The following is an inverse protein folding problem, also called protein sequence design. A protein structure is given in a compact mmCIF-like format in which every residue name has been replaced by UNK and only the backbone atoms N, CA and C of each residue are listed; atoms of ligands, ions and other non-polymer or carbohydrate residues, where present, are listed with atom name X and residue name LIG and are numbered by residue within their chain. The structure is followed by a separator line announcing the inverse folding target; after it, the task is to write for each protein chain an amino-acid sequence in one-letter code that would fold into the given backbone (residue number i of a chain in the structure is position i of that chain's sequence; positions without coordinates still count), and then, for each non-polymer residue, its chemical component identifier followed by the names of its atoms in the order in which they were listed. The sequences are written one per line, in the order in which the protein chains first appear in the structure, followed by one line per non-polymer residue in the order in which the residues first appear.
data_IF_216962268643
#
_entry.id   IF_216962268643
#
_cell.length_a   1.000
_cell.length_b   1.000
_cell.length_c   1.000
_cell.angle_alpha   90.00
_cell.angle_beta   90.00
_cell.angle_gamma   90.00
#
_symmetry.space_group_name_H-M   'P 1'
#
loop_
_entity.id
_entity.type
_entity.pdbx_description
1 polymer ?
#
# COMPACT_ATOMS: atom_id res chain seq x y z
N UNK A 1 22.15 16.51 -11.99
CA UNK A 1 21.17 15.88 -11.61
C UNK A 1 21.34 14.51 -10.78
N UNK A 2 22.29 13.52 -11.16
CA UNK A 2 22.58 12.00 -10.99
C UNK A 2 23.10 12.29 -9.56
N UNK A 3 23.83 13.29 -9.50
CA UNK A 3 24.55 13.62 -8.18
C UNK A 3 23.35 13.99 -7.20
N UNK A 4 22.26 14.67 -7.00
CA UNK A 4 21.35 15.25 -6.57
C UNK A 4 20.47 14.11 -5.90
N UNK A 5 20.65 13.09 -6.89
CA UNK A 5 19.75 11.94 -6.73
C UNK A 5 20.52 10.72 -5.62
N UNK A 6 21.80 10.75 -6.09
CA UNK A 6 22.91 9.98 -4.45
C UNK A 6 22.89 10.72 -3.45
N UNK A 7 22.74 11.59 -3.20
CA UNK A 7 22.78 12.72 -2.23
C UNK A 7 21.42 12.47 -1.31
N UNK A 8 20.40 12.26 -2.35
CA UNK A 8 18.87 12.42 -1.68
C UNK A 8 18.49 10.61 -1.24
N UNK A 9 19.05 10.01 -1.81
CA UNK A 9 19.48 8.54 -1.35
C UNK A 9 19.85 8.10 -0.41
N UNK A 10 21.14 8.70 0.16
CA UNK A 10 21.75 8.89 1.32
C UNK A 10 21.32 8.93 2.16
N UNK A 11 20.48 10.71 2.49
CA UNK A 11 19.55 11.03 3.39
C UNK A 11 18.56 10.63 3.72
N UNK A 12 18.09 9.51 2.67
CA UNK A 12 16.56 8.67 2.68
C UNK A 12 17.13 7.71 3.68
N UNK A 13 18.41 6.72 3.10
CA UNK A 13 18.62 5.13 4.21
C UNK A 13 18.96 5.91 5.38
N UNK A 14 19.35 7.38 5.51
CA UNK A 14 19.50 7.60 7.34
C UNK A 14 18.24 7.80 8.01
N UNK A 15 17.33 8.27 7.38
CA UNK A 15 15.87 8.16 7.45
C UNK A 15 15.16 6.89 7.37
N UNK A 16 15.39 6.04 6.83
CA UNK A 16 14.81 4.91 6.69
C UNK A 16 14.98 3.84 7.53
N UNK A 17 16.65 4.03 8.45
CA UNK A 17 16.95 3.37 9.76
C UNK A 17 16.62 3.63 10.76
N UNK A 18 15.79 4.46 11.19
CA UNK A 18 15.15 5.20 12.03
C UNK A 18 13.48 5.11 12.00
N UNK A 19 12.46 4.20 11.02
CA UNK A 19 12.01 4.57 10.70
C UNK A 19 11.09 3.19 10.61
N UNK A 20 10.53 2.33 11.62
CA UNK A 20 9.57 1.15 11.44
C UNK A 20 8.28 1.04 12.15
N UNK A 21 7.19 0.87 11.21
CA UNK A 21 5.84 -0.14 11.51
C UNK A 21 4.65 0.60 12.56
N UNK A 22 3.73 1.13 11.56
CA UNK A 22 2.29 0.32 12.30
C UNK A 22 1.35 -0.55 11.40
N UNK A 23 1.06 -1.37 11.75
CA UNK A 23 -0.24 -2.48 11.28
C UNK A 23 -0.94 -1.80 10.66
N UNK A 24 -1.42 -1.84 9.19
CA UNK A 24 -2.94 -1.82 8.86
C UNK A 24 -4.21 -2.33 9.47
N UNK A 25 -3.91 -2.84 10.87
CA UNK A 25 -4.99 -3.26 11.58
C UNK A 25 -5.51 -2.41 12.46
N UNK A 26 -4.96 -1.35 13.05
CA UNK A 26 -5.00 -0.95 14.23
C UNK A 26 -5.77 0.36 13.66
N UNK A 27 -6.62 0.49 12.69
CA UNK A 27 -7.33 1.04 12.92
C UNK A 27 -9.33 0.22 12.26
N UNK A 28 -9.05 -1.05 12.20
CA UNK A 28 -10.25 -2.06 11.84
C UNK A 28 -11.25 -1.66 13.12
N UNK A 29 -11.10 -1.35 14.36
CA UNK A 29 -11.80 -1.97 15.75
C UNK A 29 -12.59 -0.63 16.26
N UNK A 30 -12.55 0.47 15.42
CA UNK A 30 -13.40 1.79 16.48
C UNK A 30 -14.62 2.17 16.22
N UNK A 31 -15.12 1.19 14.82
CA UNK A 31 -16.81 1.50 14.37
C UNK A 31 -17.48 0.13 14.98
N UNK A 32 -18.08 0.29 15.53
CA UNK A 32 -19.56 -0.64 15.44
C UNK A 32 -20.15 -1.23 14.34
N UNK A 33 -20.13 0.77 13.50
CA UNK A 33 -21.04 0.27 12.41
C UNK A 33 -20.37 0.12 11.09
N UNK A 34 -21.04 -0.18 9.76
CA UNK A 34 -20.40 -0.12 8.66
C UNK A 34 -19.46 1.32 7.98
N UNK A 35 -18.67 0.93 7.04
CA UNK A 35 -18.00 1.75 6.93
C UNK A 35 -17.78 1.61 5.15
N UNK A 36 -17.49 2.70 4.76
CA UNK A 36 -17.26 2.51 3.17
C UNK A 36 -16.38 3.57 2.91
N UNK A 37 -15.72 3.20 1.75
CA UNK A 37 -14.23 3.99 1.78
C UNK A 37 -14.47 4.18 -0.39
N UNK A 38 -13.59 5.52 -0.86
CA UNK A 38 -13.86 5.53 -2.09
C UNK A 38 -11.73 6.17 -2.32
N UNK A 39 -11.47 5.47 -3.16
CA UNK A 39 -9.95 6.74 -3.12
C UNK A 39 -9.52 6.48 -4.33
N UNK A 40 -8.95 7.61 -5.00
CA UNK A 40 -8.76 7.36 -6.34
C UNK A 40 -7.71 8.51 -6.43
N UNK A 41 -6.37 8.13 -7.66
CA UNK A 41 -5.01 8.25 -7.28
C UNK A 41 -4.76 8.27 -8.69
N UNK A 42 -4.51 9.30 -9.50
CA UNK A 42 -3.31 9.94 -10.35
C UNK A 42 -2.29 9.82 -11.06
N UNK A 43 -1.08 9.09 -11.29
CA UNK A 43 0.13 9.37 -11.02
C UNK A 43 0.91 9.81 -12.67
N UNK A 44 1.16 10.69 -12.62
CA UNK A 44 2.13 11.10 -14.31
C UNK A 44 2.95 9.95 -14.90
N UNK A 45 3.01 10.04 -15.81
CA UNK A 45 4.09 9.64 -16.76
C UNK A 45 5.18 9.27 -16.03
N UNK A 46 5.45 7.83 -15.87
CA UNK A 46 6.69 7.36 -15.55
C UNK A 46 7.36 6.74 -16.48
N UNK A 47 8.55 6.95 -16.83
CA UNK A 47 9.65 5.77 -18.11
C UNK A 47 9.94 4.94 -17.39
N UNK A 48 10.50 3.64 -18.51
CA UNK A 48 10.27 2.55 -18.04
C UNK A 48 11.82 1.92 -18.23
N UNK A 49 12.60 1.64 -17.53
CA UNK A 49 14.19 1.09 -18.01
C UNK A 49 13.93 0.48 -19.01
N UNK A 50 15.22 0.77 -20.29
CA UNK A 50 14.60 -0.04 -21.42
C UNK A 50 13.61 0.16 -22.64
N UNK A 51 13.19 1.70 -22.35
CA UNK A 51 12.08 2.06 -23.20
C UNK A 51 10.67 1.62 -22.75
N UNK A 52 10.19 2.73 -23.77
CA UNK A 52 8.61 2.94 -23.19
C UNK A 52 8.15 3.90 -22.04
N UNK A 53 7.09 3.93 -21.74
CA UNK A 53 6.58 4.77 -20.63
C UNK A 53 5.21 4.68 -20.05
N UNK A 54 4.33 4.65 -18.98
CA UNK A 54 3.16 4.71 -18.79
C UNK A 54 2.42 5.78 -17.88
N UNK A 55 1.77 6.06 -17.54
CA UNK A 55 0.66 6.79 -16.55
C UNK A 55 -0.47 5.63 -16.34
N UNK A 56 -1.05 5.66 -14.79
CA UNK A 56 -1.93 5.17 -14.15
C UNK A 56 -2.71 5.44 -13.30
N UNK A 57 -3.90 5.27 -13.19
CA UNK A 57 -4.94 5.57 -12.40
C UNK A 57 -5.60 4.43 -11.36
N UNK A 58 -5.34 4.49 -10.31
CA UNK A 58 -6.22 3.61 -9.18
C UNK A 58 -7.41 4.04 -8.77
N UNK A 59 -8.37 3.36 -9.15
CA UNK A 59 -10.14 3.53 -7.92
C UNK A 59 -10.03 2.14 -7.29
N UNK A 60 -9.62 2.62 -6.03
CA UNK A 60 -10.62 1.82 -4.97
C UNK A 60 -11.57 1.73 -3.75
N UNK A 61 -12.44 1.14 -3.95
CA UNK A 61 -13.69 0.85 -3.32
C UNK A 61 -13.13 0.13 -1.99
N UNK A 62 -13.92 0.30 -1.03
CA UNK A 62 -14.06 -0.04 0.31
C UNK A 62 -15.15 -0.64 1.15
N UNK A 63 -15.83 -1.61 1.28
CA UNK A 63 -16.37 -1.70 2.70
C UNK A 63 -15.97 -2.78 3.89
N UNK A 64 -16.80 -2.19 5.15
CA UNK A 64 -15.85 -3.14 6.07
C UNK A 64 -17.06 -3.03 7.16
N UNK A 65 -17.32 -4.30 7.87
CA UNK A 65 -17.96 -4.29 9.44
C UNK A 65 -17.69 -4.90 10.12
N UNK A 66 -17.62 -4.32 11.37
CA UNK A 66 -16.41 -4.56 12.60
C UNK A 66 -15.16 -5.16 12.43
N UNK A 67 -14.72 -6.55 12.46
CA UNK A 67 -13.75 -6.59 11.83
C UNK A 67 -13.41 -8.04 10.93
N UNK A 68 -13.99 -7.41 9.49
CA UNK A 68 -14.19 -7.72 8.27
C UNK A 68 -14.38 -6.44 7.62
N UNK A 69 -12.88 -6.55 6.20
CA UNK A 69 -13.35 -5.52 5.37
C UNK A 69 -12.95 -6.19 3.98
N UNK A 70 -13.48 -6.16 3.15
CA UNK A 70 -13.55 -5.92 1.47
C UNK A 70 -13.22 -4.68 0.31
N UNK A 71 -12.43 -5.33 -0.02
CA UNK A 71 -11.82 -4.29 -0.91
C UNK A 71 -11.55 -4.38 -2.58
N UNK A 72 -12.09 -3.71 -3.35
CA UNK A 72 -11.43 -3.86 -4.95
C UNK A 72 -10.77 -2.86 -5.27
N UNK A 73 -9.81 -2.77 -6.15
CA UNK A 73 -9.36 -1.83 -6.75
C UNK A 73 -8.78 -2.38 -8.28
N UNK A 74 -9.19 -1.21 -8.71
CA UNK A 74 -9.21 -0.77 -10.43
C UNK A 74 -7.23 -0.04 -10.68
N UNK A 75 -7.04 -0.80 -11.65
CA UNK A 75 -5.93 0.03 -11.83
C UNK A 75 -5.54 0.16 -13.03
N UNK A 76 -5.39 1.43 -14.02
CA UNK A 76 -5.82 1.45 -15.74
C UNK A 76 -4.51 2.14 -15.91
N UNK A 77 -4.06 1.73 -17.22
CA UNK A 77 -2.28 1.77 -17.47
C UNK A 77 -2.56 2.50 -18.97
N UNK A 78 -2.05 3.58 -18.96
CA UNK A 78 -2.03 4.06 -20.47
C UNK A 78 -0.38 4.53 -21.09
N UNK A 79 -0.24 3.32 -21.59
CA UNK A 79 1.27 3.08 -22.00
C UNK A 79 1.11 3.72 -23.51
N UNK A 80 2.83 3.97 -23.38
CA UNK A 80 3.75 5.37 -24.68
C UNK A 80 4.46 4.64 -25.01
N UNK A 81 4.57 4.30 -26.39
CA UNK A 81 6.10 3.01 -26.97
C UNK A 81 6.50 2.15 -26.31
N UNK A 82 5.09 1.38 -25.38
CA UNK A 82 5.11 0.21 -25.04
C UNK A 82 5.70 -0.90 -25.87
N UNK A 83 6.55 -0.96 -27.09
CA UNK A 83 7.07 -1.53 -28.26
C UNK A 83 8.17 -1.82 -27.70
N UNK A 84 9.06 -1.05 -27.51
CA UNK A 84 10.78 -0.58 -26.94
C UNK A 84 10.67 -1.45 -25.68
N UNK A 85 9.59 -1.48 -24.86
CA UNK A 85 9.95 -1.85 -23.56
C UNK A 85 10.43 -3.53 -23.51
N UNK A 86 11.31 -3.96 -23.36
CA UNK A 86 11.80 -5.26 -23.06
C UNK A 86 11.14 -6.26 -22.22
N UNK A 87 9.84 -5.83 -21.92
CA UNK A 87 8.81 -6.51 -20.82
C UNK A 87 7.38 -7.47 -21.74
N UNK A 88 7.17 -6.38 -22.92
CA UNK A 88 5.86 -6.90 -23.88
C UNK A 88 6.27 -7.27 -25.53
N UNK A 89 7.73 -7.31 -26.04
CA UNK A 89 7.71 -7.71 -27.07
C UNK A 89 7.25 -7.42 -28.14
N UNK A 90 6.73 -5.56 -28.28
CA UNK A 90 6.27 -5.02 -29.51
C UNK A 90 4.34 -3.91 -29.10
N UNK A 91 4.14 -5.03 -27.67
CA UNK A 91 3.16 -4.61 -27.47
C UNK A 91 2.53 -4.15 -26.45
N UNK A 92 1.61 -3.68 -26.00
CA UNK A 92 1.24 -3.19 -24.43
C UNK A 92 1.09 -4.28 -23.56
N UNK A 93 1.85 -4.05 -22.44
CA UNK A 93 2.13 -5.09 -21.19
C UNK A 93 0.78 -5.50 -20.53
N UNK A 94 -0.11 -4.67 -20.33
CA UNK A 94 -1.30 -4.74 -20.03
C UNK A 94 -1.95 -3.23 -19.87
N UNK A 95 -3.50 -3.10 -20.03
CA UNK A 95 -4.33 -2.24 -19.62
C UNK A 95 -4.64 -1.73 -18.55
N UNK A 96 -5.38 -3.30 -17.98
CA UNK A 96 -6.34 -2.90 -16.64
C UNK A 96 -5.66 -3.98 -15.89
N UNK A 97 -5.14 -3.49 -14.71
CA UNK A 97 -4.96 -4.59 -13.66
C UNK A 97 -6.26 -4.92 -12.08
N UNK A 98 -6.73 -5.50 -11.86
CA UNK A 98 -7.81 -5.86 -10.77
C UNK A 98 -7.29 -6.45 -9.56
N UNK A 99 -7.57 -5.80 -8.40
CA UNK A 99 -7.12 -6.29 -7.52
C UNK A 99 -8.36 -6.79 -6.21
N UNK A 100 -8.73 -7.60 -5.47
CA UNK A 100 -9.80 -8.06 -5.11
C UNK A 100 -8.92 -8.43 -3.59
N UNK A 101 -9.67 -7.98 -2.32
CA UNK A 101 -9.38 -8.61 -1.11
C UNK A 101 -10.58 -8.74 -0.42
N UNK A 102 -10.06 -9.71 0.90
CA UNK A 102 -11.20 -9.73 1.97
C UNK A 102 -9.82 -10.05 3.05
N UNK A 103 -10.18 -9.14 3.94
CA UNK A 103 -9.44 -8.97 5.27
C UNK A 103 -10.15 -8.68 6.76
N UNK A 104 -9.66 -10.01 7.38
CA UNK A 104 -10.13 -10.24 8.80
C UNK A 104 -9.16 -9.36 10.01
N UNK A 105 -9.33 -8.88 10.71
CA UNK A 105 -8.58 -8.64 11.58
C UNK A 105 -9.31 -7.98 12.97
N UNK A 106 -8.67 -8.76 14.45
CA UNK A 106 -8.71 -9.10 15.60
C UNK A 106 -8.21 -8.66 16.38
N UNK A 107 -7.93 -8.13 17.52
CA UNK A 107 -7.08 -7.38 18.48
C UNK A 107 -7.49 -7.65 19.67
N UNK A 108 -7.19 -7.90 21.02
CA UNK A 108 -7.41 -8.17 22.24
C UNK A 108 -6.06 -7.40 23.48
N UNK A 109 -6.39 -7.53 24.53
CA UNK A 109 -5.78 -7.10 25.58
C UNK A 109 -5.62 -8.70 25.84
N UNK A 110 -3.87 -8.55 26.58
CA UNK A 110 -3.13 -9.67 27.15
C UNK A 110 -2.84 -9.10 28.85
N UNK A 111 -2.78 -7.93 29.00
CA UNK A 111 -2.29 -7.21 30.37
C UNK A 111 -2.75 -5.60 29.85
N UNK A 112 -2.77 -4.86 30.73
CA UNK A 112 -3.06 -3.36 30.99
C UNK A 112 -1.97 -2.56 30.04
N UNK A 113 -0.74 -3.15 29.84
CA UNK A 113 0.19 -2.54 28.88
C UNK A 113 0.36 -3.64 27.76
N UNK A 114 -0.08 -4.58 27.54
CA UNK A 114 -0.11 -5.65 26.55
C UNK A 114 -0.62 -5.87 25.43
N UNK A 115 -1.32 -5.09 24.44
CA UNK A 115 -2.06 -5.71 23.35
C UNK A 115 -1.69 -7.08 22.55
N UNK A 116 -2.73 -7.48 22.06
CA UNK A 116 -2.18 -8.32 20.95
C UNK A 116 -3.31 -8.15 19.65
N UNK A 117 -2.47 -8.15 18.24
CA UNK A 117 -3.20 -8.27 17.18
C UNK A 117 -2.93 -9.39 15.90
N UNK A 118 -3.98 -9.99 15.10
CA UNK A 118 -3.85 -10.83 14.68
C UNK A 118 -5.09 -10.85 13.30
N UNK A 119 -4.45 -11.10 11.92
CA UNK A 119 -5.31 -11.09 10.95
C UNK A 119 -4.61 -11.57 9.42
N UNK A 120 -5.66 -11.80 8.42
CA UNK A 120 -5.45 -12.49 7.87
C UNK A 120 -5.76 -11.71 6.56
N UNK A 121 -5.36 -11.35 5.38
CA UNK A 121 -6.19 -11.07 4.27
C UNK A 121 -5.93 -11.94 2.83
N UNK A 122 -7.02 -12.62 2.18
CA UNK A 122 -6.98 -13.14 1.10
C UNK A 122 -6.68 -12.00 -0.15
N UNK A 123 -5.97 -11.86 -0.91
CA UNK A 123 -5.55 -11.23 -1.90
C UNK A 123 -6.15 -12.27 -3.45
N UNK A 124 -6.65 -11.49 -4.40
CA UNK A 124 -6.74 -11.86 -5.74
C UNK A 124 -6.58 -11.10 -6.73
N UNK A 125 -4.98 -10.53 -7.43
CA UNK A 125 -4.62 -9.39 -8.22
C UNK A 125 -4.26 -10.86 -9.52
N UNK A 126 -5.33 -10.14 -10.71
CA UNK A 126 -5.26 -10.24 -11.86
C UNK A 126 -5.68 -9.37 -13.02
N UNK A 127 -4.96 -9.58 -14.35
CA UNK A 127 -5.47 -8.72 -15.54
C UNK A 127 -7.02 -9.31 -15.96
N UNK A 128 -7.17 -10.07 -16.23
CA UNK A 128 -8.18 -10.61 -16.65
C UNK A 128 -9.18 -12.15 -16.05
N UNK A 129 -8.16 -12.52 -15.35
CA UNK A 129 -9.21 -14.03 -14.80
C UNK A 129 -8.87 -14.17 -13.40
N UNK A 130 -9.56 -14.07 -12.17
CA UNK A 130 -9.59 -14.47 -10.75
C UNK A 130 -8.95 -15.31 -10.21
N UNK A 131 -8.93 -16.77 -11.06
CA UNK A 131 -8.54 -18.03 -10.85
C UNK A 131 -7.24 -18.00 -11.02
N UNK A 132 -6.60 -18.99 -9.73
CA UNK A 132 -5.11 -18.69 -9.85
C UNK A 132 -4.30 -17.78 -9.55
N UNK A 133 -5.09 -16.52 -8.87
CA UNK A 133 -4.41 -15.70 -8.48
C UNK A 133 -4.24 -15.29 -7.42
N UNK A 134 -4.73 -15.57 -6.85
CA UNK A 134 -4.92 -15.95 -5.00
C UNK A 134 -3.38 -16.12 -4.09
N UNK A 135 -3.57 -14.92 -3.09
CA UNK A 135 -2.25 -14.67 -2.09
C UNK A 135 -3.09 -14.29 -0.60
N UNK A 136 -2.30 -15.02 -0.02
CA UNK A 136 -2.64 -14.74 1.67
C UNK A 136 -1.34 -14.06 2.16
N UNK A 137 -1.86 -13.23 2.94
CA UNK A 137 -1.35 -12.16 4.18
C UNK A 137 -1.49 -12.53 5.69
N UNK A 138 -1.45 -13.06 6.02
CA UNK A 138 -1.36 -13.38 7.48
C UNK A 138 -0.57 -12.56 8.56
N UNK A 139 -0.86 -11.76 9.16
CA UNK A 139 -0.41 -11.27 10.17
C UNK A 139 -0.47 -11.41 11.89
N UNK A 140 0.26 -11.41 12.87
CA UNK A 140 -0.02 -11.64 13.97
C UNK A 140 1.54 -10.65 14.98
N UNK A 141 1.06 -10.15 15.61
CA UNK A 141 1.73 -9.31 16.82
C UNK A 141 1.23 -8.90 18.13
N UNK A 142 2.02 -8.17 19.04
CA UNK A 142 2.17 -8.10 20.07
C UNK A 142 2.03 -5.83 20.04
N UNK A 143 1.41 -5.53 21.13
CA UNK A 143 1.51 -3.93 21.07
C UNK A 143 2.12 -3.71 22.65
N UNK A 144 3.35 -2.88 23.09
CA UNK A 144 3.74 -2.49 24.10
C UNK A 144 3.27 -1.24 24.61
N UNK A 145 2.60 -0.64 25.45
CA UNK A 145 2.11 0.15 26.25
C UNK A 145 3.00 0.82 27.16
N UNK A 146 4.23 1.71 26.53
CA UNK A 146 5.19 2.42 27.52
C UNK A 146 4.85 3.44 28.20
N UNK A 147 3.84 4.00 27.70
CA UNK A 147 3.61 5.06 28.36
C UNK A 147 1.97 5.66 27.80
N UNK A 148 1.29 6.25 28.73
CA UNK A 148 0.18 6.84 28.06
C UNK A 148 -0.08 6.96 26.43
N UNK A 149 1.14 8.17 26.19
CA UNK A 149 1.00 8.39 24.82
C UNK A 149 1.87 7.63 23.86
N UNK A 150 2.58 6.48 24.40
CA UNK A 150 3.90 5.77 23.55
C UNK A 150 3.27 4.00 23.75
N UNK A 151 3.22 3.79 22.44
CA UNK A 151 2.94 2.51 22.30
C UNK A 151 3.74 1.54 21.32
N UNK A 152 4.40 0.38 21.15
CA UNK A 152 5.41 -0.35 20.51
C UNK A 152 4.64 -1.16 19.76
N UNK A 153 5.11 -1.50 18.24
CA UNK A 153 4.25 -2.70 18.23
C UNK A 153 5.28 -3.83 17.26
N UNK A 154 5.16 -5.07 17.86
CA UNK A 154 6.48 -6.06 17.13
C UNK A 154 5.40 -7.07 17.04
N UNK A 155 5.98 -7.81 15.61
CA UNK A 155 4.91 -8.75 14.97
C UNK A 155 5.83 -9.50 13.36
N UNK A 156 4.74 -10.17 12.73
CA UNK A 156 5.51 -10.73 11.39
C UNK A 156 4.46 -10.39 10.38
N UNK A 157 4.49 -10.61 9.31
CA UNK A 157 3.76 -10.15 7.88
C UNK A 157 4.13 -11.44 7.38
N UNK A 158 3.21 -12.76 7.08
CA UNK A 158 3.11 -13.24 5.97
C UNK A 158 2.73 -12.83 4.96
N UNK A 159 3.20 -12.95 3.10
CA UNK A 159 2.81 -13.37 1.98
C UNK A 159 3.09 -14.57 1.72
N UNK A 160 1.91 -15.24 1.16
CA UNK A 160 1.98 -16.62 0.46
C UNK A 160 0.91 -16.74 -0.78
N UNK A 161 2.23 -16.72 -1.60
CA UNK A 161 2.08 -16.25 -2.78
C UNK A 161 2.37 -17.18 -3.99
N UNK A 162 1.69 -17.27 -5.69
CA UNK A 162 1.79 -18.05 -6.39
C UNK A 162 3.21 -18.71 -7.05
N UNK A 163 3.47 -16.86 -7.16
CA UNK A 163 5.18 -16.82 -7.53
C UNK A 163 5.98 -16.94 -6.31
N UNK A 164 5.90 -16.71 -5.17
CA UNK A 164 7.01 -16.65 -4.32
C UNK A 164 5.90 -16.51 -2.98
N UNK A 165 6.95 -16.77 -1.52
CA UNK A 165 6.62 -16.58 -0.37
C UNK A 165 7.15 -15.65 0.45
N UNK A 166 7.09 -14.79 1.40
CA UNK A 166 7.89 -14.42 2.05
C UNK A 166 7.54 -13.44 3.46
N UNK A 167 8.61 -14.10 4.60
CA UNK A 167 7.95 -13.29 5.77
C UNK A 167 8.25 -11.47 6.06
N UNK A 168 8.25 -11.22 6.62
CA UNK A 168 8.48 -9.09 7.17
C UNK A 168 8.21 -9.21 8.32
N UNK A 169 9.38 -8.50 8.66
CA UNK A 169 8.73 -8.06 10.74
C UNK A 169 8.05 -6.45 10.39
N UNK A 170 6.91 -7.29 11.30
CA UNK A 170 6.58 -5.87 11.96
C UNK A 170 6.67 -4.89 13.12
N UNK A 171 7.42 -3.87 13.05
CA UNK A 171 7.69 -3.65 14.12
C UNK A 171 7.87 -1.93 14.29
N UNK A 172 7.41 -1.38 15.53
CA UNK A 172 7.16 0.70 15.41
C UNK A 172 6.75 0.67 16.56
N UNK A 173 6.55 2.00 16.26
CA UNK A 173 6.31 2.85 17.47
C UNK A 173 4.65 3.94 17.14
N UNK A 174 3.70 4.16 17.81
CA UNK A 174 3.05 5.38 18.28
C UNK A 174 3.21 6.46 18.89
N UNK A 175 2.94 7.51 18.83
CA UNK A 175 3.24 8.55 19.74
C UNK A 175 2.20 9.32 19.69
N UNK A 176 1.27 9.47 20.60
CA UNK A 176 -0.44 9.81 20.22
C UNK A 176 -0.96 9.32 19.56
N UNK A 177 -2.60 9.64 20.01
CA UNK A 177 -2.90 9.18 18.63
C UNK A 177 -3.82 10.32 18.30
N UNK A 178 -3.36 10.11 16.66
CA UNK A 178 -4.28 10.82 15.88
C UNK A 178 -5.37 11.34 15.66
N UNK A 179 -5.99 11.09 16.67
CA UNK A 179 -7.36 11.77 16.94
C UNK A 179 -6.84 12.89 17.97
N UNK A 180 -5.77 12.97 18.87
CA UNK A 180 -5.62 14.04 19.68
C UNK A 180 -5.04 15.15 19.06
N UNK A 181 -5.42 16.11 19.39
CA UNK A 181 -4.87 17.80 18.63
C UNK A 181 -3.25 18.12 18.66
N UNK A 182 -3.17 18.54 17.65
CA UNK A 182 -1.44 18.88 17.48
C UNK A 182 -0.96 17.44 16.86
N UNK A 183 0.32 17.21 17.53
CA UNK A 183 1.07 16.56 16.78
C UNK A 183 1.41 15.02 17.38
N UNK A 184 0.67 13.94 15.91
CA UNK A 184 1.29 12.59 16.59
C UNK A 184 1.91 11.82 15.39
N UNK A 185 2.42 10.59 15.72
CA UNK A 185 3.41 10.01 14.93
C UNK A 185 3.12 8.85 14.74
N UNK A 186 2.84 7.58 13.82
CA UNK A 186 3.04 6.32 13.58
C UNK A 186 4.51 6.05 12.99
N UNK A 187 4.99 5.69 13.24
CA UNK A 187 6.61 5.37 12.82
C UNK A 187 6.85 3.87 12.53
N UNK A 188 7.08 3.34 11.12
CA UNK A 188 7.68 2.38 11.04
C UNK A 188 7.21 1.16 9.08
N UNK A 189 7.65 0.10 9.59
CA UNK A 189 7.01 -0.62 8.24
C UNK A 189 6.08 -1.46 8.27
N UNK A 190 5.37 -1.37 7.42
CA UNK A 190 5.56 -0.98 5.99
C UNK A 190 5.04 0.68 5.53
N UNK A 191 4.69 0.95 6.31
CA UNK A 191 3.99 2.65 6.44
C UNK A 191 4.09 3.26 7.46
N UNK A 192 4.30 4.09 7.59
CA UNK A 192 4.51 5.57 8.46
C UNK A 192 3.74 6.48 8.10
N UNK A 193 3.64 7.16 9.02
CA UNK A 193 3.10 8.90 9.53
C UNK A 193 3.24 10.01 10.29
N UNK A 194 2.89 10.68 9.87
CA UNK A 194 3.39 12.22 11.05
C UNK A 194 2.14 12.99 10.72
N UNK A 195 1.28 13.28 11.64
CA UNK A 195 -0.50 14.30 11.47
C UNK A 195 0.03 15.28 12.17
N UNK A 196 -0.55 16.36 12.00
CA UNK A 196 -0.66 17.41 12.67
C UNK A 196 -2.19 17.87 12.54
N UNK A 197 -2.92 17.65 13.41
CA UNK A 197 -4.46 18.11 13.90
C UNK A 197 -4.84 19.52 14.37
N UNK A 198 -5.25 20.07 13.74
CA UNK A 198 -5.48 21.47 13.79
C UNK A 198 -6.55 22.08 14.70
N UNK A 199 -7.42 21.36 14.06
CA UNK A 199 -8.79 21.00 14.77
C UNK A 199 -9.65 19.81 14.56
N UNK A 200 -11.01 19.85 15.02
CA UNK A 200 -11.53 18.79 14.91
C UNK A 200 -11.59 18.41 13.58
N UNK A 201 -11.93 19.03 12.59
CA UNK A 201 -12.02 19.42 10.94
C UNK A 201 -11.09 19.07 10.15
N UNK A 202 -9.92 19.63 10.51
CA UNK A 202 -9.19 19.54 9.62
C UNK A 202 -7.12 19.28 10.50
N UNK A 203 -6.96 18.22 9.89
CA UNK A 203 -5.25 17.95 9.64
C UNK A 203 -4.22 17.75 8.57
N UNK A 204 -3.13 17.78 8.59
CA UNK A 204 -2.24 17.67 7.49
C UNK A 204 -0.96 16.26 8.24
N UNK A 205 -0.85 15.61 7.31
CA UNK A 205 -0.45 14.39 7.31
C UNK A 205 0.90 14.48 5.85
N UNK A 206 1.94 13.50 6.95
CA UNK A 206 2.97 13.15 5.96
C UNK A 206 2.52 11.48 6.21
N UNK A 207 3.13 10.79 5.01
CA UNK A 207 3.31 9.73 4.72
C UNK A 207 3.84 9.13 4.03
N UNK A 208 4.15 7.39 4.29
CA UNK A 208 5.16 6.71 3.45
C UNK A 208 4.59 5.37 3.53
N UNK A 209 4.93 4.70 2.21
CA UNK A 209 4.10 3.10 2.17
C UNK A 209 5.41 2.30 1.50
N UNK A 210 5.49 1.09 2.15
CA UNK A 210 5.82 0.81 1.16
C UNK A 210 4.88 -0.87 0.61
N UNK A 211 4.47 -0.47 -1.19
CA UNK A 211 3.82 -1.60 -1.69
C UNK A 211 4.09 -2.57 -2.43
N UNK A 212 3.57 -3.87 -2.44
CA UNK A 212 3.91 -5.11 -2.95
C UNK A 212 2.60 -5.88 -3.68
N UNK A 213 1.97 -6.13 -4.85
CA UNK A 213 1.20 -6.14 -5.28
C UNK A 213 1.47 -7.31 -6.29
N UNK A 214 0.92 -8.28 -6.17
CA UNK A 214 1.13 -9.47 -7.21
C UNK A 214 0.05 -9.88 -8.15
N UNK A 215 -0.10 -9.97 -9.31
CA UNK A 215 -0.99 -9.48 -10.47
C UNK A 215 -0.65 -10.62 -11.23
N UNK A 216 -1.96 -11.85 -11.85
CA UNK A 216 -1.71 -12.94 -12.81
C UNK A 216 -1.96 -12.31 -14.44
N UNK A 217 -1.28 -12.62 -14.79
CA UNK A 217 -1.23 -12.02 -16.27
C UNK A 217 -2.17 -12.83 -16.96
N UNK A 218 -3.30 -11.83 -18.22
CA UNK A 218 -4.29 -13.19 -18.75
C UNK A 218 -3.12 -14.33 -19.48
N UNK A 219 -4.21 -15.35 -20.01
CA UNK A 219 -3.99 -16.46 -20.58
C UNK A 219 -3.05 -15.95 -21.98
N UNK A 220 -2.98 -15.51 -22.41
CA UNK A 220 -2.67 -14.81 -23.95
C UNK A 220 -2.18 -13.62 -23.35
N UNK A 221 -1.44 -13.47 -22.44
CA UNK A 221 -0.37 -11.81 -22.35
C UNK A 221 0.82 -11.74 -22.96
N UNK A 222 0.82 -10.57 -23.36
CA UNK A 222 2.27 -10.94 -24.85
C UNK A 222 3.43 -10.73 -23.44
N UNK A 223 3.20 -10.70 -22.17
CA UNK A 223 4.41 -10.11 -21.13
C UNK A 223 4.99 -11.44 -20.88
N UNK A 224 3.67 -12.36 -20.07
CA UNK A 224 4.11 -13.85 -19.95
C UNK A 224 2.77 -14.54 -19.90
N UNK A 225 2.35 -15.31 -20.57
CA UNK A 225 1.07 -16.24 -20.84
C UNK A 225 0.64 -16.73 -19.26
N UNK A 226 -0.06 -16.94 -18.98
CA UNK A 226 -0.72 -17.47 -17.70
C UNK A 226 0.59 -17.23 -16.46
N UNK A 227 1.62 -16.45 -16.27
CA UNK A 227 2.28 -16.04 -15.57
C UNK A 227 2.07 -14.71 -14.52
N UNK A 228 2.68 -14.25 -13.95
CA UNK A 228 2.69 -13.16 -13.12
C UNK A 228 3.43 -12.07 -12.95
N UNK A 229 2.64 -10.84 -12.97
CA UNK A 229 3.42 -9.56 -13.08
C UNK A 229 3.67 -9.12 -11.06
N UNK A 230 4.64 -8.78 -10.66
CA UNK A 230 4.59 -7.92 -9.13
C UNK A 230 4.87 -6.75 -9.33
N UNK A 231 4.67 -5.89 -8.81
CA UNK A 231 4.82 -4.29 -8.64
C UNK A 231 5.35 -4.24 -7.57
N UNK A 232 5.87 -3.86 -6.94
CA UNK A 232 6.76 -3.31 -5.51
C UNK A 232 7.48 -1.43 -5.42
N UNK A 233 6.81 -1.10 -4.62
CA UNK A 233 7.28 0.41 -4.82
C UNK A 233 7.34 0.86 -3.64
N UNK A 234 7.61 2.27 -3.28
CA UNK A 234 7.65 3.39 -2.19
C UNK A 234 6.76 4.58 -2.34
N UNK A 235 5.51 4.20 -2.36
CA UNK A 235 4.79 6.04 -2.48
C UNK A 235 4.75 6.39 -0.84
N UNK A 236 5.05 7.88 -1.34
CA UNK A 236 5.13 9.28 0.04
C UNK A 236 4.41 9.49 -0.44
N UNK A 237 3.64 11.05 0.71
CA UNK A 237 3.02 12.21 -0.16
C UNK A 237 2.58 12.94 1.70
N UNK A 238 2.19 13.79 1.18
CA UNK A 238 1.58 15.25 1.81
C UNK A 238 -0.25 15.37 1.86
N UNK A 239 -0.91 15.08 2.28
CA UNK A 239 -2.52 15.15 2.36
C UNK A 239 -2.97 16.33 3.54
N UNK A 240 -4.07 16.72 3.08
CA UNK A 240 -4.90 17.35 3.91
C UNK A 240 -6.60 16.57 4.24
N UNK A 241 -6.39 16.13 5.51
CA UNK A 241 -7.65 15.67 5.71
C UNK A 241 -8.97 16.29 6.60
N UNK A 242 -10.19 16.51 5.86
CA UNK A 242 -11.28 17.09 6.23
C UNK A 242 -12.12 16.26 6.56
N UNK A 243 -12.73 16.87 7.78
CA UNK A 243 -13.97 15.71 8.90
C UNK A 243 -14.80 16.49 9.30
N UNK A 244 -15.77 17.44 8.08
CA UNK A 244 -17.18 17.75 8.08
C UNK A 244 -18.14 17.43 9.66
N UNK A 245 -17.85 16.00 9.19
CA UNK A 245 -19.07 15.42 10.48
C UNK A 245 -18.11 13.93 11.00
N UNK A 246 -18.03 13.82 12.24
CA UNK A 246 -17.56 12.62 12.88
C UNK A 246 -17.37 11.13 11.97
N UNK A 247 -18.46 11.03 11.24
CA UNK A 247 -19.04 10.02 10.08
C UNK A 247 -18.82 10.44 8.47
N UNK A 248 -17.72 11.52 8.58
CA UNK A 248 -17.58 11.62 6.82
C UNK A 248 -16.43 12.52 6.88
N UNK A 249 -15.16 11.58 6.70
CA UNK A 249 -13.44 11.85 6.31
C UNK A 249 -13.19 12.13 4.78
N UNK A 250 -13.09 13.44 4.22
CA UNK A 250 -12.30 13.64 2.69
C UNK A 250 -10.67 13.17 3.06
N UNK A 251 -10.25 13.29 2.43
CA UNK A 251 -8.63 12.98 1.90
C UNK A 251 -8.12 13.90 0.83
N UNK A 252 -7.74 14.88 0.38
CA UNK A 252 -7.03 15.05 -0.58
C UNK A 252 -5.45 15.40 -0.55
N UNK A 253 -4.15 15.10 -1.35
CA UNK A 253 -3.00 14.68 -1.68
C UNK A 253 -2.08 15.39 -3.08
N UNK A 254 -0.65 14.91 -2.45
CA UNK A 254 0.30 14.66 -3.55
C UNK A 254 0.90 13.66 -3.08
N UNK A 255 1.44 12.28 -3.66
CA UNK A 255 1.95 11.84 -4.10
C UNK A 255 3.14 11.50 -4.48
N UNK A 256 4.66 10.91 -4.22
CA UNK A 256 5.76 10.68 -5.21
C UNK A 256 5.84 8.82 -4.76
N UNK A 257 5.69 8.25 -5.96
CA UNK A 257 6.11 6.78 -6.39
C UNK A 257 7.36 6.57 -6.70
N UNK A 258 7.81 6.33 -5.43
CA UNK A 258 9.00 5.87 -5.81
C UNK A 258 9.84 4.96 -5.79
N UNK A 259 11.06 4.14 -6.07
CA UNK A 259 11.83 2.46 -5.95
C UNK A 259 10.36 1.60 -6.50
N UNK A 260 9.89 2.45 -8.00
CA UNK A 260 9.12 1.64 -8.61
C UNK A 260 9.99 0.62 -9.42
N UNK A 261 9.68 -0.64 -8.91
CA UNK A 261 10.13 -1.94 -9.98
C UNK A 261 8.64 -2.72 -10.72
N UNK A 262 8.65 -3.31 -11.38
CA UNK A 262 8.08 -4.60 -11.59
C UNK A 262 9.19 -6.33 -12.06
N UNK A 263 8.28 -7.41 -11.64
CA UNK A 263 9.19 -8.65 -11.84
C UNK A 263 8.49 -9.33 -12.05
N UNK A 264 8.33 -10.03 -13.65
CA UNK A 264 7.49 -10.82 -14.32
C UNK A 264 8.28 -12.01 -14.05
N UNK A 265 6.98 -12.85 -13.70
CA UNK A 265 7.23 -14.31 -12.84
C UNK A 265 6.83 -15.49 -14.50
N UNK A 266 7.31 -16.53 -14.98
CA UNK A 266 6.15 -17.15 -15.79
C UNK A 266 4.92 -17.88 -14.77
N UNK A 267 4.55 -19.05 -15.46
CA UNK A 267 3.69 -19.60 -14.92
C UNK A 267 3.53 -20.67 -13.88
N UNK A 268 5.10 -20.70 -13.63
CA UNK A 268 5.59 -21.60 -12.48
C UNK A 268 5.94 -20.92 -11.38
N UNK A 269 5.90 -19.35 -11.20
CA UNK A 269 6.61 -18.60 -10.25
C UNK A 269 7.89 -18.41 -10.41
N UNK A 270 8.57 -18.77 -12.03
CA UNK A 270 10.41 -18.78 -12.13
C UNK A 270 10.18 -17.42 -12.32
N UNK A 271 11.22 -16.36 -11.91
CA UNK A 271 11.38 -14.98 -11.99
C UNK A 271 12.25 -15.04 -13.80
N UNK A 272 11.45 -14.33 -14.57
CA UNK A 272 11.91 -14.10 -15.59
C UNK A 272 12.48 -12.61 -16.00
N UNK A 273 12.32 -11.61 -15.32
CA UNK A 273 12.90 -10.49 -15.24
C UNK A 273 12.74 -9.51 -14.47
N UNK A 274 13.00 -8.20 -14.35
CA UNK A 274 13.13 -7.28 -13.22
C UNK A 274 13.50 -5.53 -14.20
N UNK A 275 12.73 -5.17 -14.17
CA UNK A 275 12.15 -3.82 -14.81
C UNK A 275 12.21 -2.58 -14.14
N UNK A 276 13.24 -1.72 -13.69
CA UNK A 276 12.72 -0.23 -12.64
C UNK A 276 12.30 0.51 -13.27
N UNK A 277 11.55 1.69 -12.48
CA UNK A 277 11.11 2.94 -13.32
C UNK A 277 11.36 4.02 -12.65
N UNK A 278 10.85 4.98 -13.35
CA UNK A 278 11.43 6.13 -12.90
C UNK A 278 10.30 6.79 -12.16
N UNK A 279 10.47 7.68 -10.83
CA UNK A 279 9.45 8.35 -9.81
C UNK A 279 8.87 8.69 -10.48
N UNK A 280 7.50 8.55 -10.50
CA UNK A 280 6.33 9.50 -10.93
C UNK A 280 5.46 10.02 -9.55
N UNK A 281 5.14 11.24 -9.81
CA UNK A 281 4.26 12.48 -8.87
C UNK A 281 2.81 12.11 -9.64
N UNK A 282 1.93 11.94 -8.25
CA UNK A 282 0.41 11.92 -8.38
C UNK A 282 -0.13 12.88 -7.43
N UNK A 283 -1.73 12.63 -7.94
CA UNK A 283 -2.89 13.14 -6.91
C UNK A 283 -3.57 11.90 -6.24
N UNK A 284 -3.92 12.28 -5.20
CA UNK A 284 -5.09 11.43 -4.61
C UNK A 284 -6.15 12.29 -3.79
N UNK A 285 -7.61 11.16 -4.09
CA UNK A 285 -8.66 12.02 -3.05
C UNK A 285 -9.05 10.90 -2.92
N UNK A 286 -9.28 11.11 -1.58
CA UNK A 286 -10.18 9.75 -0.95
C UNK A 286 -11.38 10.74 -0.21
N UNK A 287 -12.22 9.64 0.40
CA UNK A 287 -13.71 9.98 0.71
C UNK A 287 -14.02 7.88 1.62
N UNK A 288 -13.99 8.94 3.23
CA UNK A 288 -14.69 7.20 4.06
C UNK A 288 -15.83 8.03 4.87
N UNK A 289 -16.68 7.21 5.03
CA UNK A 289 -18.03 7.12 5.59
C UNK A 289 -18.18 5.62 6.23
N UNK A 290 -18.47 6.19 8.06
CA UNK A 290 -18.18 4.95 8.79
C UNK A 290 -20.17 5.80 10.07
N UNK A 291 -20.54 4.70 9.92
CA UNK A 291 -21.97 4.86 10.46
C UNK A 291 -21.99 4.94 12.30
#
# INVERSE_FOLDING_TARGET
MKDLFGKLRAVFWVLLLGVMVTPPAAYAYEADGPRFGFNTQAYSRADVDNGGSYSRTDMNFRAGYKWLTIAYTRSDYDWNNAGDARISRGHNPWDTLHKFSVDAAFDGYLSESVDWFAGMTLISGFESQIWDSFSLSPRAGLSFRATPDLKFHLGALGLVAPAHSMLLPLVGFEWRDSRDMGLSAKLGFPATQIQYRFNDMIATRLAARWTRDLYRLSNDSAVSRKGYVEEESVVSGAYIDFTPFDSLKLTVGGELMAWHSLRVYDKHGDKKSKTDMDPSVGAVFRASYSF
#
